data_IF_807264038475
#
_entry.id   IF_807264038475
#
_cell.length_a   1.000
_cell.length_b   1.000
_cell.length_c   1.000
_cell.angle_alpha   90.00
_cell.angle_beta   90.00
_cell.angle_gamma   90.00
#
_symmetry.space_group_name_H-M   'P 1'
#
loop_
_entity.id
_entity.type
_entity.pdbx_description
1 polymer ?
#
# COMPACT_ATOMS: atom_id res chain seq x y z
N UNK A 1 -2.18 4.33 18.38
CA UNK A 1 -3.60 4.37 17.56
C UNK A 1 -3.53 3.29 16.76
N UNK A 2 -4.76 2.82 16.58
CA UNK A 2 -5.23 1.95 15.71
C UNK A 2 -6.37 2.69 14.79
N UNK A 3 -5.32 2.52 13.38
CA UNK A 3 -5.90 2.78 11.90
C UNK A 3 -7.35 1.99 11.90
N UNK A 4 -7.56 1.31 12.51
CA UNK A 4 -8.92 0.59 12.05
C UNK A 4 -8.70 -0.42 10.73
N UNK A 5 -9.52 -0.14 9.82
CA UNK A 5 -9.51 -1.04 8.36
C UNK A 5 -9.29 0.14 7.56
N UNK A 6 -8.31 0.73 7.28
CA UNK A 6 -8.44 2.03 6.02
C UNK A 6 -8.31 1.60 4.54
N UNK A 7 -8.98 1.79 4.20
CA UNK A 7 -8.83 1.72 2.22
C UNK A 7 -7.56 2.05 2.11
N UNK A 8 -6.25 1.80 1.28
CA UNK A 8 -5.33 2.06 0.55
C UNK A 8 -5.36 3.37 0.39
N UNK A 9 -5.95 3.67 -0.57
CA UNK A 9 -6.42 5.21 -0.73
C UNK A 9 -6.15 6.19 0.51
N UNK A 10 -7.02 5.90 1.73
CA UNK A 10 -6.58 6.68 3.26
C UNK A 10 -5.60 6.78 3.11
N UNK A 11 -4.78 5.85 3.36
CA UNK A 11 -3.64 5.25 4.11
C UNK A 11 -2.38 6.12 3.20
N UNK A 12 -2.44 5.92 1.58
CA UNK A 12 -1.51 6.41 1.05
C UNK A 12 -1.51 8.23 0.77
N UNK A 13 -2.74 8.46 1.37
CA UNK A 13 -2.89 9.80 0.31
C UNK A 13 -2.99 11.05 1.56
N UNK A 14 -2.89 10.13 2.71
CA UNK A 14 -2.86 11.40 4.28
C UNK A 14 -1.23 12.00 4.48
N UNK A 15 -0.77 13.34 5.04
CA UNK A 15 0.55 13.83 5.04
C UNK A 15 0.76 12.88 6.11
N UNK A 16 1.71 11.83 5.92
CA UNK A 16 2.14 10.35 6.71
C UNK A 16 3.36 10.16 6.31
N UNK A 17 4.56 10.30 7.05
CA UNK A 17 5.66 9.59 6.72
C UNK A 17 5.98 8.20 7.35
N UNK A 18 6.12 7.39 6.48
CA UNK A 18 6.65 5.37 6.92
C UNK A 18 7.67 6.12 6.86
N UNK A 19 8.79 5.36 8.18
CA UNK A 19 10.01 5.35 8.19
C UNK A 19 10.39 3.89 8.72
N UNK A 20 11.22 2.96 7.97
CA UNK A 20 11.20 1.85 8.03
C UNK A 20 12.84 1.71 8.70
N UNK A 21 12.89 1.65 10.28
CA UNK A 21 13.91 0.91 11.25
C UNK A 21 14.80 0.24 10.47
N UNK A 22 16.00 0.44 11.01
CA UNK A 22 17.36 0.25 10.56
C UNK A 22 17.93 -1.38 10.27
N UNK A 23 16.75 -2.33 11.44
CA UNK A 23 16.36 -3.46 11.93
C UNK A 23 15.95 -4.25 11.01
N UNK A 24 15.23 -3.74 9.66
CA UNK A 24 14.35 -4.10 8.91
C UNK A 24 14.95 -5.10 7.41
N UNK A 25 14.75 -5.94 7.55
CA UNK A 25 15.20 -6.87 6.08
C UNK A 25 14.61 -5.65 5.28
N UNK A 26 15.94 -5.93 3.99
CA UNK A 26 15.64 -5.60 2.52
C UNK A 26 14.45 -6.02 1.75
N UNK A 27 14.11 -5.64 0.56
CA UNK A 27 13.05 -5.78 0.06
C UNK A 27 13.76 -7.12 -0.81
N UNK A 28 12.68 -8.35 -0.75
CA UNK A 28 13.44 -9.73 -0.90
C UNK A 28 11.64 -10.15 -1.77
N UNK A 29 10.61 -9.67 -1.72
CA UNK A 29 9.61 -9.69 -2.56
C UNK A 29 9.54 -9.89 -4.23
N UNK A 30 9.37 -11.51 -4.68
CA UNK A 30 9.32 -11.38 -6.51
C UNK A 30 8.25 -11.79 -6.95
N UNK A 31 8.45 -11.85 -8.29
CA UNK A 31 7.33 -12.04 -9.28
C UNK A 31 6.65 -12.98 -8.75
N UNK A 32 6.80 -14.48 -8.71
CA UNK A 32 6.39 -15.58 -8.57
C UNK A 32 5.76 -15.59 -7.10
N UNK A 33 6.25 -15.17 -6.26
CA UNK A 33 5.33 -15.77 -5.10
C UNK A 33 4.84 -14.86 -4.43
N UNK A 34 5.04 -13.02 -5.04
CA UNK A 34 4.45 -12.23 -3.85
C UNK A 34 3.42 -11.48 -5.09
N UNK A 35 4.50 -10.94 -6.37
CA UNK A 35 3.75 -10.04 -7.07
C UNK A 35 2.76 -10.58 -7.98
N UNK A 36 2.71 -11.55 -8.91
CA UNK A 36 2.19 -11.94 -9.25
C UNK A 36 0.38 -12.12 -8.64
N UNK A 37 0.42 -12.82 -7.60
CA UNK A 37 -0.61 -13.21 -6.58
C UNK A 37 -1.51 -11.61 -6.45
N UNK A 38 -0.08 -10.69 -5.92
CA UNK A 38 -1.22 -9.04 -5.85
C UNK A 38 -1.84 -8.43 -6.85
N UNK A 39 -0.93 -9.41 -8.17
CA UNK A 39 -1.58 -8.65 -9.57
C UNK A 39 -3.39 -9.53 -10.19
N UNK A 40 -3.34 -10.28 -9.77
CA UNK A 40 -3.92 -11.55 -9.61
C UNK A 40 -5.41 -11.14 -8.75
N UNK A 41 -4.86 -10.24 -8.03
CA UNK A 41 -5.78 -10.02 -6.69
C UNK A 41 -6.74 -8.88 -7.28
N UNK A 42 -5.87 -7.86 -7.97
CA UNK A 42 -6.24 -6.60 -8.67
C UNK A 42 -7.35 -6.90 -9.78
N UNK A 43 -7.25 -8.02 -11.09
CA UNK A 43 -7.32 -8.50 -12.11
C UNK A 43 -8.68 -9.05 -11.67
N UNK A 44 -9.06 -9.68 -10.82
CA UNK A 44 -10.07 -10.14 -10.24
C UNK A 44 -11.37 -9.06 -9.78
N UNK A 45 -10.65 -8.11 -9.00
CA UNK A 45 -11.76 -6.92 -8.06
C UNK A 45 -11.72 -6.28 -9.58
N UNK A 46 -11.24 -5.89 -10.46
CA UNK A 46 -11.03 -5.04 -11.79
C UNK A 46 -12.80 -5.69 -12.34
N UNK A 47 -12.31 -7.24 -13.07
CA UNK A 47 -13.54 -7.61 -14.09
C UNK A 47 -14.76 -7.63 -12.41
N UNK A 48 -15.13 -7.56 -11.25
CA UNK A 48 -15.70 -7.66 -10.34
C UNK A 48 -16.34 -6.44 -10.90
N UNK A 49 -15.69 -5.33 -10.99
CA UNK A 49 -16.59 -3.82 -11.16
C UNK A 49 -16.74 -3.79 -12.86
N UNK A 50 -16.13 -4.55 -13.59
CA UNK A 50 -16.53 -4.49 -15.18
C UNK A 50 -17.99 -5.17 -15.58
N UNK A 51 -18.45 -6.14 -14.51
CA UNK A 51 -19.34 -6.71 -14.78
C UNK A 51 -20.53 -6.33 -13.88
N UNK A 52 -20.53 -5.29 -13.22
CA UNK A 52 -21.59 -4.97 -12.65
C UNK A 52 -21.61 -5.65 -11.26
N UNK A 53 -21.01 -6.44 -11.01
CA UNK A 53 -21.58 -7.36 -9.68
C UNK A 53 -20.88 -6.63 -8.54
N UNK A 54 -21.24 -6.21 -7.62
CA UNK A 54 -21.23 -6.28 -6.31
C UNK A 54 -19.40 -5.82 -5.71
N UNK A 55 -19.18 -5.15 -5.20
CA UNK A 55 -18.03 -4.56 -4.98
C UNK A 55 -17.48 -5.31 -3.64
N UNK A 56 -16.75 -6.24 -3.68
CA UNK A 56 -16.33 -6.80 -1.93
C UNK A 56 -14.92 -6.27 -1.36
N UNK A 57 -14.77 -5.40 -0.87
CA UNK A 57 -13.82 -5.32 0.30
C UNK A 57 -12.16 -6.56 -0.03
N UNK A 58 -11.66 -6.14 -0.75
CA UNK A 58 -10.56 -7.19 -0.61
C UNK A 58 -9.24 -6.94 0.46
N UNK A 59 -9.17 -7.81 0.84
CA UNK A 59 -8.25 -8.30 2.46
C UNK A 59 -6.91 -8.04 1.84
N UNK A 60 -6.30 -7.27 1.85
CA UNK A 60 -4.68 -6.64 1.25
C UNK A 60 -3.44 -7.29 1.99
N UNK A 61 -3.61 -7.73 3.38
CA UNK A 61 -3.10 -8.08 4.73
C UNK A 61 -2.98 -7.13 5.51
N UNK A 62 -1.94 -7.05 6.67
CA UNK A 62 -2.09 -6.10 7.51
C UNK A 62 -0.33 -5.47 7.37
N UNK A 63 -0.74 -4.23 8.54
CA UNK A 63 0.69 -3.28 8.36
C UNK A 63 0.31 -2.84 9.87
N UNK A 64 1.79 -3.32 10.52
CA UNK A 64 1.61 -2.80 11.80
C UNK A 64 3.00 -1.54 12.25
N UNK A 65 2.01 -0.56 12.42
CA UNK A 65 2.96 0.84 12.78
C UNK A 65 3.17 1.21 13.97
N UNK A 66 4.01 2.28 14.50
CA UNK A 66 3.99 2.51 15.70
C UNK A 66 4.15 4.09 15.42
N UNK A 67 3.55 4.89 15.91
CA UNK A 67 3.70 6.63 15.90
C UNK A 67 4.62 6.58 16.84
N UNK A 68 5.52 7.99 16.22
CA UNK A 68 6.46 8.32 17.02
C UNK A 68 5.81 9.70 17.51
N UNK A 69 6.10 10.17 18.62
CA UNK A 69 5.79 11.65 19.43
C UNK A 69 6.39 12.80 18.58
N UNK A 70 5.53 13.28 17.53
CA UNK A 70 5.81 14.45 16.33
C UNK A 70 5.10 15.52 17.56
N UNK A 71 5.60 16.62 17.34
CA UNK A 71 5.23 18.07 17.68
C UNK A 71 4.42 18.59 16.60
N UNK A 72 3.64 19.35 17.48
CA UNK A 72 2.38 20.08 16.23
C UNK A 72 3.06 20.41 14.94
N UNK A 73 4.01 20.57 14.62
CA UNK A 73 4.43 21.52 13.78
C UNK A 73 5.48 20.61 12.87
N UNK A 74 5.21 19.48 12.83
CA UNK A 74 5.71 18.23 12.08
C UNK A 74 4.55 16.99 11.65
N UNK A 75 5.14 16.27 10.35
CA UNK A 75 4.27 15.68 9.56
C UNK A 75 4.13 14.12 10.75
N UNK A 76 2.87 13.35 10.68
CA UNK A 76 3.33 12.47 11.77
C UNK A 76 3.80 11.31 11.15
N UNK A 77 4.65 10.98 11.58
CA UNK A 77 6.05 10.01 11.66
C UNK A 77 5.28 8.44 12.35
N UNK A 78 5.19 7.34 11.35
CA UNK A 78 5.22 6.19 11.66
C UNK A 78 6.04 5.43 11.45
N UNK A 79 6.75 4.35 12.54
CA UNK A 79 7.62 3.76 12.24
C UNK A 79 6.90 2.46 11.63
N UNK A 80 7.79 1.50 10.74
CA UNK A 80 6.46 0.08 10.14
C UNK A 80 7.56 -0.59 10.82
N UNK A 81 6.70 -1.58 11.89
CA UNK A 81 6.88 -2.34 12.37
C UNK A 81 6.69 -3.61 11.63
N UNK A 82 5.47 -4.28 11.26
CA UNK A 82 5.46 -4.88 10.41
C UNK A 82 4.77 -4.43 8.85
N UNK A 83 4.90 -5.35 7.21
CA UNK A 83 4.03 -5.08 6.65
C UNK A 83 4.84 -3.63 5.60
N UNK A 84 6.27 -3.95 5.94
CA UNK A 84 7.28 -2.92 4.86
C UNK A 84 7.21 -3.53 3.32
N UNK A 85 7.41 -4.73 3.32
CA UNK A 85 7.47 -5.11 2.09
C UNK A 85 6.28 -5.05 0.91
N UNK A 86 5.48 -5.09 1.58
CA UNK A 86 4.04 -4.83 0.66
C UNK A 86 3.62 -3.42 0.97
N UNK A 87 4.02 -2.63 1.71
CA UNK A 87 3.51 -1.07 1.57
C UNK A 87 4.25 -0.66 0.61
N UNK A 88 5.78 -1.11 0.27
CA UNK A 88 6.84 -0.66 -0.53
C UNK A 88 6.46 -1.11 -2.00
N UNK A 89 5.49 -2.09 -2.19
CA UNK A 89 4.81 -2.69 -3.25
C UNK A 89 4.18 -1.90 -3.61
N UNK A 90 2.91 -1.99 -3.17
CA UNK A 90 1.91 -0.74 -3.28
C UNK A 90 1.99 0.55 -3.64
N UNK A 91 3.34 1.10 -3.07
CA UNK A 91 3.77 2.59 -3.59
C UNK A 91 3.92 2.37 -4.91
N UNK A 92 5.46 1.27 -4.99
CA UNK A 92 6.40 1.18 -6.59
C UNK A 92 4.90 1.42 -7.83
N UNK A 93 3.96 0.18 -6.98
CA UNK A 93 2.96 0.15 -8.40
C UNK A 93 2.37 1.21 -8.36
N UNK A 94 1.50 1.93 -7.59
CA UNK A 94 0.68 3.36 -7.73
C UNK A 94 1.41 3.87 -8.87
N UNK A 95 3.10 3.96 -7.83
CA UNK A 95 3.52 5.01 -9.11
C UNK A 95 4.30 4.33 -10.22
N UNK A 96 4.19 3.37 -10.69
CA UNK A 96 4.55 2.71 -12.47
C UNK A 96 2.58 2.79 -13.05
N UNK A 97 1.91 2.53 -12.30
CA UNK A 97 0.41 2.79 -12.50
C UNK A 97 0.43 4.38 -13.39
N UNK A 98 0.85 5.13 -12.42
CA UNK A 98 0.88 6.12 -12.66
C UNK A 98 1.31 6.62 -13.81
N UNK A 99 2.96 6.16 -14.09
CA UNK A 99 3.90 6.71 -15.69
C UNK A 99 2.91 6.05 -16.72
N UNK A 100 2.37 4.81 -16.59
CA UNK A 100 1.88 4.60 -17.55
C UNK A 100 0.05 4.75 -17.83
N UNK A 101 -0.78 5.47 -16.99
CA UNK A 101 -1.71 6.36 -17.12
C UNK A 101 -0.95 7.86 -18.04
N UNK A 102 0.01 8.68 -17.25
CA UNK A 102 0.90 9.44 -18.17
C UNK A 102 1.26 9.50 -19.69
N UNK A 103 1.67 7.94 -19.73
CA UNK A 103 2.10 8.01 -21.09
C UNK A 103 1.14 7.75 -22.12
N UNK A 104 0.03 7.35 -21.35
CA UNK A 104 -1.40 6.75 -22.66
C UNK A 104 -2.68 7.52 -22.79
N UNK A 105 -3.05 8.36 -21.63
CA UNK A 105 -4.31 9.06 -21.29
C UNK A 105 -3.92 10.15 -20.88
N UNK A 106 -3.01 10.52 -21.16
CA UNK A 106 -2.59 12.13 -20.98
C UNK A 106 -1.81 12.50 -22.52
#
# INVERSE_FOLDING_TARGET
MNLGKPVLEELLNKQIRFKIPVFQRHYVWNEQDQWMPLWNDFLNKFSERLTNKKIHPHYTGSIVLFQENTTTSTLSTYNVIDGQQRLTTFQLFITAFREVCRKHLG
#
